data_IF_058540075659
#
_entry.id   IF_058540075659
#
_cell.length_a   1.000
_cell.length_b   1.000
_cell.length_c   1.000
_cell.angle_alpha   90.00
_cell.angle_beta   90.00
_cell.angle_gamma   90.00
#
_symmetry.space_group_name_H-M   'P 1'
#
loop_
_entity.id
_entity.type
_entity.pdbx_description
1 polymer ?
#
# COMPACT_ATOMS: atom_id res chain seq x y z
N UNK A 1 -11.21 -16.41 10.22
CA UNK A 1 -11.19 -16.51 8.18
C UNK A 1 -12.52 -17.92 7.64
N UNK A 2 -13.15 -18.86 8.56
CA UNK A 2 -13.94 -19.32 7.88
C UNK A 2 -15.33 -18.48 8.58
N UNK A 3 -15.51 -18.04 9.39
CA UNK A 3 -16.38 -17.27 10.19
C UNK A 3 -16.86 -15.76 8.79
N UNK A 4 -15.73 -15.32 8.40
CA UNK A 4 -16.23 -14.40 7.06
C UNK A 4 -16.59 -15.33 6.32
N UNK A 5 -16.08 -16.05 5.63
CA UNK A 5 -16.22 -16.56 4.42
C UNK A 5 -17.82 -17.06 4.73
N UNK A 6 -18.64 -17.70 5.85
CA UNK A 6 -19.66 -18.27 6.02
C UNK A 6 -20.55 -16.77 6.32
N UNK A 7 -20.18 -15.87 7.04
CA UNK A 7 -20.71 -14.55 6.29
C UNK A 7 -21.53 -14.04 5.14
N UNK A 8 -20.09 -14.12 4.27
CA UNK A 8 -20.20 -14.00 2.94
C UNK A 8 -21.36 -14.48 2.39
N UNK A 9 -20.96 -15.90 2.09
CA UNK A 9 -21.84 -17.16 1.61
C UNK A 9 -23.45 -16.75 2.04
N UNK A 10 -23.55 -16.69 3.22
CA UNK A 10 -25.26 -16.43 3.93
C UNK A 10 -25.92 -15.29 2.87
N UNK A 11 -24.55 -13.90 3.42
CA UNK A 11 -25.28 -13.01 2.51
C UNK A 11 -25.65 -12.91 0.99
N UNK A 12 -24.87 -13.73 -0.08
CA UNK A 12 -25.06 -13.70 -1.00
C UNK A 12 -25.96 -14.28 -1.45
N UNK A 13 -26.05 -15.58 -1.07
CA UNK A 13 -26.99 -16.72 -1.28
C UNK A 13 -28.70 -16.33 -1.44
N UNK A 14 -28.61 -15.28 -0.54
CA UNK A 14 -30.22 -14.28 -1.04
C UNK A 14 -30.30 -13.38 -2.26
N UNK A 15 -29.49 -13.60 -3.06
CA UNK A 15 -28.99 -12.90 -4.01
C UNK A 15 -29.32 -13.82 -5.59
N UNK A 16 -30.56 -13.51 -6.34
CA UNK A 16 -30.65 -13.99 -7.43
C UNK A 16 -29.57 -14.12 -9.05
N UNK A 17 -29.17 -15.01 -9.65
CA UNK A 17 -28.20 -14.72 -10.63
C UNK A 17 -27.97 -13.93 -11.41
N UNK A 18 -28.97 -12.82 -11.87
CA UNK A 18 -28.08 -11.79 -12.47
C UNK A 18 -27.66 -10.82 -11.48
N UNK A 19 -28.01 -10.50 -10.22
CA UNK A 19 -27.32 -10.04 -9.13
C UNK A 19 -25.97 -10.06 -8.70
N UNK A 20 -26.12 -11.78 -8.65
CA UNK A 20 -24.85 -12.30 -7.98
C UNK A 20 -23.16 -12.14 -9.66
N UNK A 21 -23.91 -12.15 -10.85
CA UNK A 21 -22.80 -11.63 -12.13
C UNK A 21 -22.86 -10.22 -11.90
N UNK A 22 -23.77 -9.28 -11.92
CA UNK A 22 -23.28 -8.15 -11.62
C UNK A 22 -22.22 -7.45 -10.50
N UNK A 23 -22.28 -7.81 -9.22
CA UNK A 23 -21.39 -7.84 -7.95
C UNK A 23 -20.00 -8.52 -8.50
N UNK A 24 -20.14 -10.19 -8.87
CA UNK A 24 -18.95 -10.62 -9.45
C UNK A 24 -18.41 -9.73 -10.44
N UNK A 25 -18.72 -9.04 -11.61
CA UNK A 25 -18.43 -7.87 -12.69
C UNK A 25 -17.66 -6.91 -11.94
N UNK A 26 -18.32 -6.19 -11.11
CA UNK A 26 -18.41 -5.07 -9.93
C UNK A 26 -17.20 -5.26 -9.47
N UNK A 27 -16.55 -6.47 -8.57
CA UNK A 27 -15.51 -6.81 -7.81
C UNK A 27 -14.52 -7.09 -8.63
N UNK A 28 -14.55 -7.80 -9.73
CA UNK A 28 -13.55 -8.36 -10.34
C UNK A 28 -12.64 -6.74 -11.01
N UNK A 29 -14.09 -5.98 -11.84
CA UNK A 29 -13.30 -4.75 -12.16
C UNK A 29 -12.27 -4.41 -10.77
N UNK A 30 -13.19 -3.88 -10.04
CA UNK A 30 -12.44 -3.50 -9.09
C UNK A 30 -11.17 -3.79 -8.41
N UNK A 31 -11.30 -5.18 -8.24
CA UNK A 31 -9.41 -5.77 -8.10
C UNK A 31 -8.34 -5.30 -9.33
N UNK A 32 -9.10 -5.61 -10.32
CA UNK A 32 -8.15 -5.59 -11.61
C UNK A 32 -7.61 -3.93 -11.35
N UNK A 33 -8.21 -2.82 -11.24
CA UNK A 33 -8.08 -1.50 -11.25
C UNK A 33 -6.79 -1.33 -10.06
N UNK A 34 -7.44 -1.96 -9.01
CA UNK A 34 -6.34 -1.80 -7.79
C UNK A 34 -5.06 -2.20 -7.90
N UNK A 35 -5.33 -3.24 -8.70
CA UNK A 35 -4.00 -4.22 -9.07
C UNK A 35 -3.35 -2.82 -9.87
N UNK A 36 -3.78 -2.75 -11.15
CA UNK A 36 -3.26 -1.53 -12.03
C UNK A 36 -2.58 -0.36 -11.03
N UNK A 37 -3.48 0.02 -10.04
CA UNK A 37 -3.12 1.06 -9.18
C UNK A 37 -2.02 0.92 -8.31
N UNK A 38 -1.61 -0.43 -7.59
CA UNK A 38 -0.39 -0.78 -7.12
C UNK A 38 0.44 -1.13 -7.87
N UNK A 39 0.78 -1.32 -8.71
CA UNK A 39 1.51 -1.77 -9.69
C UNK A 39 1.97 -0.66 -10.38
N UNK A 40 0.99 0.24 -10.72
CA UNK A 40 1.52 2.32 -10.78
C UNK A 40 2.24 2.57 -9.80
N UNK A 41 1.81 2.56 -8.49
CA UNK A 41 2.38 3.35 -7.41
C UNK A 41 3.61 2.64 -7.38
N UNK A 42 3.71 0.94 -7.12
CA UNK A 42 4.96 0.75 -6.93
C UNK A 42 5.99 0.70 -8.13
N UNK A 43 5.66 0.81 -9.14
CA UNK A 43 6.55 1.49 -10.56
C UNK A 43 6.71 2.93 -10.36
N UNK A 44 6.24 3.86 -9.39
CA UNK A 44 6.63 5.03 -9.45
C UNK A 44 7.68 5.53 -8.22
N UNK A 45 7.39 4.86 -7.19
CA UNK A 45 8.10 4.46 -6.14
C UNK A 45 9.26 4.33 -6.66
N UNK A 46 9.71 2.95 -6.89
CA UNK A 46 10.60 2.71 -7.41
C UNK A 46 11.63 3.41 -8.14
N UNK A 47 11.18 4.10 -9.17
CA UNK A 47 11.36 5.03 -9.88
C UNK A 47 11.99 6.33 -9.35
N UNK A 48 11.05 6.73 -8.19
CA UNK A 48 11.59 7.95 -7.32
C UNK A 48 12.44 7.13 -6.16
N UNK A 49 12.77 6.40 -5.92
CA UNK A 49 13.92 5.43 -4.80
C UNK A 49 15.07 5.77 -5.48
N UNK A 50 14.69 5.12 -7.25
CA UNK A 50 16.12 4.43 -7.77
C UNK A 50 16.75 5.63 -8.65
N UNK A 51 15.64 7.30 -8.92
CA UNK A 51 16.01 8.16 -9.74
C UNK A 51 16.42 9.29 -8.65
N UNK A 52 16.38 10.28 -9.69
CA UNK A 52 17.19 11.61 -8.64
C UNK A 52 15.85 12.07 -7.60
N UNK A 53 14.86 11.71 -7.58
CA UNK A 53 13.98 11.72 -6.21
C UNK A 53 14.50 11.74 -5.10
N UNK A 54 14.97 10.22 -4.41
CA UNK A 54 15.47 9.79 -3.94
C UNK A 54 17.19 11.46 -3.46
N UNK A 55 17.49 10.94 -4.76
CA UNK A 55 18.86 12.29 -4.09
C UNK A 55 18.16 13.85 -3.90
N UNK A 56 17.09 14.12 -3.88
CA UNK A 56 16.64 15.30 -4.14
C UNK A 56 15.86 15.55 -2.34
N UNK A 57 15.70 14.09 -2.04
CA UNK A 57 14.70 14.45 -0.63
C UNK A 57 15.96 14.28 0.63
N UNK A 58 17.02 13.40 -0.23
CA UNK A 58 18.19 13.44 1.13
C UNK A 58 18.48 15.35 0.93
N UNK A 59 18.99 15.66 -0.40
CA UNK A 59 19.49 17.01 -0.73
C UNK A 59 18.24 18.20 0.14
N UNK A 60 17.25 17.94 0.47
CA UNK A 60 15.90 18.30 1.13
C UNK A 60 16.29 18.05 2.94
N UNK A 61 16.16 16.79 3.18
CA UNK A 61 16.47 16.82 4.23
C UNK A 61 17.81 17.61 5.07
N UNK A 62 19.08 17.13 4.09
CA UNK A 62 20.30 17.86 4.54
C UNK A 62 20.21 19.03 4.81
N UNK A 63 19.21 20.37 3.70
CA UNK A 63 18.96 21.33 3.67
C UNK A 63 18.22 21.84 5.38
N UNK A 64 17.22 20.90 5.44
CA UNK A 64 16.41 21.19 6.37
C UNK A 64 17.08 21.06 7.59
N UNK A 65 17.91 20.11 7.89
CA UNK A 65 18.96 19.74 9.09
C UNK A 65 19.99 21.05 9.06
N UNK A 66 20.35 21.39 8.40
CA UNK A 66 21.31 22.35 8.02
C UNK A 66 20.64 23.80 8.53
N UNK A 67 19.40 24.02 8.00
CA UNK A 67 18.47 25.21 8.23
C UNK A 67 18.46 25.27 10.12
N UNK A 68 17.98 24.27 10.15
CA UNK A 68 17.50 24.14 11.73
C UNK A 68 18.49 24.01 12.86
N UNK A 69 19.97 23.55 12.53
CA UNK A 69 21.08 23.24 13.10
C UNK A 69 21.88 24.68 13.10
N UNK A 70 21.85 25.44 11.37
CA UNK A 70 22.80 26.84 11.22
C UNK A 70 22.17 27.87 12.07
N UNK A 71 20.64 27.91 12.61
CA UNK A 71 20.20 29.03 13.61
C UNK A 71 20.57 28.62 14.89
N UNK A 72 21.60 27.51 15.48
CA UNK A 72 22.12 27.20 16.72
C UNK A 72 23.88 27.32 16.53
N UNK A 73 24.20 26.87 15.35
CA UNK A 73 25.46 26.87 14.54
C UNK A 73 26.08 28.20 14.12
N UNK A 74 25.44 29.30 14.12
CA UNK A 74 25.95 30.57 14.24
C UNK A 74 26.90 30.83 14.87
N UNK A 75 27.24 29.63 15.84
CA UNK A 75 28.13 30.17 17.02
C UNK A 75 29.32 29.00 16.83
N UNK A 76 29.25 28.16 15.96
CA UNK A 76 30.71 26.86 16.03
C UNK A 76 31.43 26.82 14.79
N UNK A 77 32.36 27.58 14.33
CA UNK A 77 33.14 27.57 13.68
C UNK A 77 33.33 26.06 13.52
N UNK A 78 33.53 25.51 12.53
CA UNK A 78 34.09 24.19 12.00
C UNK A 78 33.00 22.74 13.38
N UNK A 79 32.08 22.74 12.22
CA UNK A 79 31.60 21.06 12.70
C UNK A 79 32.79 19.91 12.91
N UNK A 80 32.59 19.45 14.02
CA UNK A 80 33.32 18.74 14.67
C UNK A 80 33.02 17.43 13.60
N UNK A 81 34.16 16.23 13.63
CA UNK A 81 33.55 14.74 12.73
C UNK A 81 32.26 14.53 13.91
N UNK A 82 32.21 14.37 14.68
CA UNK A 82 30.79 13.84 15.55
C UNK A 82 29.83 14.59 15.71
N UNK A 83 29.75 15.64 15.31
CA UNK A 83 28.43 16.27 14.58
C UNK A 83 28.22 15.90 13.10
N UNK A 84 28.83 15.77 12.31
CA UNK A 84 28.49 15.18 11.38
C UNK A 84 28.33 13.83 11.01
N UNK A 85 28.94 12.94 12.50
CA UNK A 85 28.48 11.51 12.65
C UNK A 85 26.65 11.79 12.95
N UNK A 86 26.39 12.29 14.13
CA UNK A 86 24.87 12.73 14.43
C UNK A 86 24.47 12.96 13.18
N UNK A 87 24.64 14.12 12.13
CA UNK A 87 23.40 13.96 11.45
C UNK A 87 23.32 12.93 10.36
N UNK A 88 24.27 12.35 10.20
CA UNK A 88 23.85 11.06 9.59
C UNK A 88 23.07 10.04 9.83
N UNK A 89 23.51 10.30 11.24
CA UNK A 89 22.34 9.11 11.73
C UNK A 89 21.11 9.63 11.79
N UNK A 90 20.83 10.77 12.11
CA UNK A 90 19.50 11.22 12.12
C UNK A 90 18.78 11.42 10.39
N UNK A 91 19.94 11.31 9.55
CA UNK A 91 19.50 11.32 8.29
C UNK A 91 18.91 9.76 7.82
N UNK A 92 19.53 8.77 8.20
CA UNK A 92 19.23 7.00 8.49
C UNK A 92 18.38 6.94 9.08
N UNK A 93 17.91 7.85 10.53
CA UNK A 93 16.37 7.10 10.90
C UNK A 93 15.63 7.98 10.34
N UNK A 94 15.39 8.69 9.51
CA UNK A 94 14.52 9.39 9.26
C UNK A 94 14.08 8.35 8.09
N UNK A 95 14.92 8.45 7.01
CA UNK A 95 15.05 7.46 6.17
C UNK A 95 14.14 5.97 6.03
N UNK A 96 14.83 5.45 7.18
CA UNK A 96 14.03 4.03 7.79
C UNK A 96 12.71 4.48 8.14
N UNK A 97 11.96 4.98 8.98
CA UNK A 97 10.96 5.87 9.38
C UNK A 97 9.77 5.55 7.97
N UNK A 98 10.65 6.33 7.22
CA UNK A 98 9.75 6.80 5.40
C UNK A 98 9.81 5.43 4.93
N UNK A 99 10.69 4.29 5.00
CA UNK A 99 10.90 3.15 4.60
C UNK A 99 9.80 1.98 5.34
N UNK A 100 9.55 2.27 6.39
CA UNK A 100 8.38 1.82 7.44
C UNK A 100 7.06 1.83 6.93
N UNK A 101 7.06 3.29 7.13
CA UNK A 101 5.57 3.96 6.86
C UNK A 101 5.35 3.25 5.11
N UNK A 102 6.04 3.36 3.86
CA UNK A 102 5.73 2.92 2.72
C UNK A 102 5.78 1.22 2.94
N UNK A 103 6.03 0.52 3.95
CA UNK A 103 6.02 -1.23 4.19
C UNK A 103 4.31 -1.13 4.52
N UNK A 104 4.04 -0.59 5.34
CA UNK A 104 2.86 -0.75 6.14
C UNK A 104 2.17 -0.18 5.30
N UNK A 105 2.09 1.18 3.89
CA UNK A 105 0.57 1.60 3.19
C UNK A 105 0.39 0.11 2.27
N UNK A 106 1.79 -0.62 1.74
CA UNK A 106 1.73 -1.54 1.01
C UNK A 106 0.98 -2.74 1.30
N UNK A 107 1.42 -3.09 2.48
CA UNK A 107 0.81 -4.55 3.48
C UNK A 107 -0.79 -4.00 4.01
N UNK A 108 -0.84 -3.14 3.93
CA UNK A 108 -2.29 -2.52 4.07
C UNK A 108 -3.49 -2.92 2.57
N UNK A 109 -2.37 -2.37 1.60
CA UNK A 109 -3.20 -1.98 0.47
C UNK A 109 -3.50 -3.37 -0.24
N UNK A 110 -2.71 -4.61 0.04
CA UNK A 110 -2.31 -5.71 -0.40
C UNK A 110 -3.50 -6.58 0.37
N UNK A 111 -3.48 -6.32 1.54
CA UNK A 111 -4.62 -6.85 2.71
C UNK A 111 -6.35 -6.91 2.22
N UNK A 112 -6.07 -5.40 1.45
CA UNK A 112 -7.55 -4.99 1.41
C UNK A 112 -7.82 -5.90 -0.35
N UNK A 113 -6.52 -5.81 -1.36
CA UNK A 113 -7.16 -6.38 -2.35
C UNK A 113 -7.74 -8.05 -2.37
N UNK A 114 -6.52 -8.51 -0.87
CA UNK A 114 -6.91 -10.16 -0.67
C UNK A 114 -8.49 -10.37 -0.19
N UNK A 115 -8.65 -9.19 0.63
CA UNK A 115 -10.33 -9.50 1.12
C UNK A 115 -11.17 -9.10 -0.07
N UNK A 116 -10.79 -8.56 -1.33
CA UNK A 116 -11.64 -8.09 -2.05
C UNK A 116 -11.66 -9.37 -3.50
N UNK A 117 -10.35 -10.08 -3.57
CA UNK A 117 -10.39 -11.56 -3.89
C UNK A 117 -11.24 -12.83 -2.95
N UNK A 118 -11.21 -12.64 -1.89
CA UNK A 118 -11.99 -13.61 -1.18
C UNK A 118 -13.44 -13.45 -1.53
N UNK A 119 -14.21 -12.20 -1.52
CA UNK A 119 -15.25 -12.08 -1.81
C UNK A 119 -16.02 -12.65 -2.92
N UNK A 120 -14.84 -12.46 -4.00
CA UNK A 120 -15.01 -12.85 -5.76
C UNK A 120 -14.80 -14.28 -5.32
N UNK A 121 -14.27 -14.76 -4.73
CA UNK A 121 -14.16 -16.69 -5.00
C UNK A 121 -15.53 -17.20 -4.10
N UNK A 122 -15.77 -16.56 -2.82
CA UNK A 122 -17.61 -17.05 -2.47
C UNK A 122 -18.38 -16.84 -3.87
N UNK A 123 -18.73 -15.81 -3.98
CA UNK A 123 -19.72 -15.17 -5.18
C UNK A 123 -19.26 -15.78 -6.50
N UNK A 124 -18.54 -16.25 -7.07
CA UNK A 124 -17.90 -17.07 -7.90
C UNK A 124 -18.85 -18.92 -7.53
N UNK A 125 -18.44 -19.43 -6.20
CA UNK A 125 -18.88 -20.66 -5.67
C UNK A 125 -20.42 -20.84 -5.81
N UNK A 126 -20.96 -19.60 -4.99
CA UNK A 126 -22.28 -19.46 -5.45
C UNK A 126 -23.02 -19.46 -6.41
N UNK A 127 -22.07 -18.95 -7.07
CA UNK A 127 -22.77 -18.62 -9.31
C UNK A 127 -22.64 -19.70 -9.45
N UNK A 128 -21.48 -20.96 -9.32
CA UNK A 128 -21.58 -22.11 -9.96
C UNK A 128 -22.61 -23.38 -9.63
N UNK A 129 -22.86 -23.09 -7.70
CA UNK A 129 -23.63 -24.11 -7.03
C UNK A 129 -25.18 -23.75 -7.78
N UNK A 130 -25.74 -22.48 -7.51
CA UNK A 130 -26.59 -22.09 -8.06
C UNK A 130 -27.20 -22.33 -9.60
N UNK A 131 -26.04 -22.14 -10.48
CA UNK A 131 -26.47 -22.23 -12.15
C UNK A 131 -26.31 -24.23 -12.31
N UNK A 132 -25.84 -24.72 -11.49
CA UNK A 132 -25.73 -26.33 -11.63
C UNK A 132 -27.14 -26.78 -11.33
N UNK A 133 -28.08 -26.15 -9.86
CA UNK A 133 -29.01 -26.56 -9.68
C UNK A 133 -30.27 -25.99 -10.62
N UNK A 134 -29.66 -25.30 -11.94
CA UNK A 134 -30.75 -24.56 -12.44
C UNK A 134 -30.98 -25.25 -14.09
N UNK A 135 -29.58 -26.06 -13.89
CA UNK A 135 -29.62 -27.05 -15.17
C UNK A 135 -30.05 -28.71 -14.88
N UNK A 136 -29.72 -29.13 -13.42
CA UNK A 136 -30.55 -30.16 -13.37
C UNK A 136 -31.91 -30.12 -12.92
#
# INVERSE_FOLDING_TARGET
>A
MSDEVEFYERKYEKYGIVKLRNLLTGYKSKVQQSQLLLTGIMLVVFTALLGGLGQSILRWIRQLLIINTSATLKKAQALSKSDLQTVLFIEFFIILIIILILILGIVFFVDKIKTMQMKILVLESIFEKKTKSEKS
#
